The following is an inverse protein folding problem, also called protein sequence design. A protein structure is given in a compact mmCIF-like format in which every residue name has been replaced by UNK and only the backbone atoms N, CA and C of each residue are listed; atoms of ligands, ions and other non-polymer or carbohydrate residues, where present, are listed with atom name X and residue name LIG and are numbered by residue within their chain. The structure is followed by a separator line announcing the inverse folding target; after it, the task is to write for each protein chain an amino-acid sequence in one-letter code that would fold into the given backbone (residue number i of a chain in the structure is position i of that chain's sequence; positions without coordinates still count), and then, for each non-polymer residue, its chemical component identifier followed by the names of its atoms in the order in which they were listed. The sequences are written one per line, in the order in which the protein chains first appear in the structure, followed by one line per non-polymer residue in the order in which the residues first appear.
data_IF_218303149625
#
_entry.id   IF_218303149625
#
_cell.length_a   1.000
_cell.length_b   1.000
_cell.length_c   1.000
_cell.angle_alpha   90.00
_cell.angle_beta   90.00
_cell.angle_gamma   90.00
#
_symmetry.space_group_name_H-M   'P 1'
#
loop_
_entity.id
_entity.type
_entity.pdbx_description
1 polymer ?
#
# COMPACT_ATOMS: atom_id res chain seq x y z
N UNK A 1 10.60 20.33 2.40
CA UNK A 1 11.42 20.37 1.10
C UNK A 1 11.25 18.73 0.54
N UNK A 2 11.13 19.00 -1.00
CA UNK A 2 10.89 17.39 -1.45
C UNK A 2 11.85 16.62 -1.95
N UNK A 3 12.34 15.56 -1.00
CA UNK A 3 13.16 15.20 -1.53
C UNK A 3 13.19 13.94 -2.36
N UNK A 4 12.17 13.95 -3.21
CA UNK A 4 11.64 12.86 -4.00
C UNK A 4 10.77 12.93 -4.82
N UNK A 5 11.45 14.47 -5.59
CA UNK A 5 10.95 14.70 -7.10
C UNK A 5 11.60 13.74 -8.13
N UNK A 6 12.60 12.61 -8.45
CA UNK A 6 12.89 11.60 -9.22
C UNK A 6 12.26 10.51 -8.70
N UNK A 7 12.27 9.68 -9.59
CA UNK A 7 12.07 8.03 -9.61
C UNK A 7 12.58 7.70 -8.94
N UNK A 8 12.41 6.70 -7.22
CA UNK A 8 13.59 5.94 -6.78
C UNK A 8 13.20 4.62 -7.48
N UNK A 9 14.41 3.90 -8.45
CA UNK A 9 14.89 2.76 -8.79
C UNK A 9 15.06 1.17 -7.92
N UNK A 10 14.16 0.37 -8.04
CA UNK A 10 14.48 -0.91 -6.91
C UNK A 10 14.04 -2.28 -8.13
N UNK A 11 14.73 -3.04 -7.50
CA UNK A 11 14.62 -4.54 -8.11
C UNK A 11 13.93 -5.31 -6.87
N UNK A 12 13.09 -6.04 -7.66
CA UNK A 12 12.08 -6.86 -7.02
C UNK A 12 12.99 -8.31 -6.63
N UNK A 13 12.93 -9.14 -5.53
CA UNK A 13 13.42 -10.28 -5.70
C UNK A 13 13.52 -11.32 -6.98
N UNK A 14 12.35 -10.99 -7.96
CA UNK A 14 12.15 -11.82 -8.71
C UNK A 14 13.15 -11.60 -9.85
N UNK A 15 13.93 -10.03 -9.80
CA UNK A 15 14.68 -9.19 -10.96
C UNK A 15 14.08 -8.41 -11.30
N UNK A 16 12.86 -8.06 -11.24
CA UNK A 16 12.00 -6.81 -12.01
C UNK A 16 12.17 -5.53 -11.76
N UNK A 17 12.94 -4.61 -12.03
CA UNK A 17 13.49 -3.05 -12.36
C UNK A 17 11.81 -2.78 -12.14
N UNK A 18 11.44 -2.11 -10.60
CA UNK A 18 10.69 -0.90 -11.05
C UNK A 18 11.45 0.13 -10.49
N UNK A 19 10.52 1.42 -10.81
CA UNK A 19 10.42 2.85 -10.32
C UNK A 19 9.16 3.48 -9.81
N UNK A 20 9.78 3.34 -8.60
CA UNK A 20 9.06 4.09 -7.78
C UNK A 20 8.73 5.41 -7.71
N UNK A 21 7.55 6.00 -7.87
CA UNK A 21 7.14 7.67 -7.69
C UNK A 21 5.87 8.06 -7.05
N UNK A 22 5.95 9.25 -7.20
CA UNK A 22 4.45 10.01 -6.32
C UNK A 22 3.63 9.91 -7.55
N UNK A 23 1.72 9.72 -7.12
CA UNK A 23 1.05 9.85 -7.85
C UNK A 23 0.79 11.53 -8.36
N UNK A 24 0.40 11.40 -9.26
CA UNK A 24 0.01 12.84 -9.97
C UNK A 24 -1.14 12.43 -10.35
N UNK A 25 -2.07 13.37 -11.12
CA UNK A 25 -3.47 13.76 -11.18
C UNK A 25 -3.75 12.54 -13.19
N UNK A 26 -2.86 12.85 -13.52
CA UNK A 26 -2.66 12.35 -14.64
C UNK A 26 -2.68 10.38 -14.25
N UNK A 27 -2.49 10.03 -13.45
CA UNK A 27 -2.46 8.63 -13.12
C UNK A 27 -3.45 7.97 -12.97
N UNK A 28 -4.71 9.08 -12.42
CA UNK A 28 -5.93 8.52 -11.72
C UNK A 28 -7.28 7.28 -12.23
N UNK A 29 -7.01 7.74 -14.11
CA UNK A 29 -7.52 6.82 -14.53
C UNK A 29 -6.85 5.55 -14.56
N UNK A 30 -5.28 5.00 -14.94
CA UNK A 30 -4.65 4.02 -14.91
C UNK A 30 -5.01 3.68 -13.02
N UNK A 31 -4.83 4.08 -12.59
CA UNK A 31 -4.87 3.71 -10.88
C UNK A 31 -6.48 2.98 -10.37
N UNK A 32 -7.38 3.70 -11.31
CA UNK A 32 -8.77 3.42 -10.63
C UNK A 32 -8.78 1.97 -11.66
N UNK A 33 -8.21 1.58 -12.86
CA UNK A 33 -8.47 -0.06 -13.44
C UNK A 33 -7.91 -0.67 -12.68
N UNK A 34 -6.30 -0.09 -11.85
CA UNK A 34 -5.51 -1.25 -11.32
C UNK A 34 -6.63 -1.46 -9.69
N UNK A 35 -6.91 -0.91 -9.20
CA UNK A 35 -8.00 -0.64 -8.15
C UNK A 35 -9.02 -1.79 -7.87
N UNK A 36 -10.02 -1.38 -9.53
CA UNK A 36 -10.97 -2.24 -9.68
C UNK A 36 -10.61 -3.55 -9.66
N UNK A 37 -9.68 -4.16 -10.85
CA UNK A 37 -8.89 -5.31 -10.93
C UNK A 37 -7.78 -5.94 -9.85
N UNK A 38 -7.93 -5.14 -8.81
CA UNK A 38 -6.70 -6.24 -7.28
C UNK A 38 -7.94 -6.69 -6.31
N UNK A 39 -9.30 -5.74 -6.34
CA UNK A 39 -10.17 -5.34 -4.82
C UNK A 39 -11.60 -6.01 -5.18
N UNK A 40 -12.54 -6.71 -4.44
CA UNK A 40 -13.54 -6.50 -4.56
C UNK A 40 -14.26 -5.88 -3.80
N UNK A 41 -14.25 -4.84 -3.00
CA UNK A 41 -14.16 -3.55 -2.17
C UNK A 41 -13.29 -2.56 -2.75
N UNK A 42 -13.16 -1.62 -3.84
CA UNK A 42 -12.00 -0.90 -4.51
C UNK A 42 -12.64 0.50 -3.65
N UNK A 43 -11.41 1.01 -3.56
CA UNK A 43 -11.26 2.35 -2.91
C UNK A 43 -11.77 3.40 -4.01
N UNK A 44 -12.25 4.27 -3.81
CA UNK A 44 -13.20 5.51 -4.83
C UNK A 44 -11.72 6.30 -5.28
N UNK A 45 -12.33 6.75 -6.34
CA UNK A 45 -11.30 8.09 -6.77
C UNK A 45 -11.02 8.95 -6.02
N UNK A 46 -11.89 9.35 -5.31
CA UNK A 46 -12.21 11.07 -4.13
C UNK A 46 -10.67 10.44 -3.01
N UNK A 47 -10.83 8.96 -3.13
CA UNK A 47 -9.42 8.37 -1.98
C UNK A 47 -8.36 9.07 -2.70
N UNK A 48 -7.67 8.96 -3.71
CA UNK A 48 -6.60 9.03 -4.34
C UNK A 48 -7.00 10.13 -4.48
N UNK A 49 -7.42 10.98 -4.61
CA UNK A 49 -7.37 12.92 -5.22
C UNK A 49 -7.01 13.12 -3.59
N UNK A 50 -8.09 12.70 -2.63
CA UNK A 50 -7.29 13.07 -0.87
C UNK A 50 -5.47 13.27 -0.86
N UNK A 51 -5.24 12.04 -1.67
CA UNK A 51 -3.54 11.94 -2.05
C UNK A 51 -2.84 12.86 -2.18
N UNK A 52 -3.83 13.58 -3.59
CA UNK A 52 -2.91 15.17 -4.18
C UNK A 52 -2.90 16.14 -3.59
N UNK A 53 -4.29 16.33 -2.10
CA UNK A 53 -4.18 17.82 -1.31
C UNK A 53 -2.88 17.32 -0.40
N UNK A 54 -2.22 16.07 -0.08
CA UNK A 54 -1.12 16.27 0.74
C UNK A 54 -1.52 15.55 2.32
N UNK A 55 -2.42 15.18 2.46
CA UNK A 55 -2.78 14.47 3.45
C UNK A 55 -2.32 13.13 3.58
N UNK A 56 -1.86 12.63 2.47
CA UNK A 56 -1.72 11.18 2.37
C UNK A 56 -0.94 11.13 1.10
N UNK A 57 0.45 10.04 1.15
CA UNK A 57 1.04 9.99 -0.22
C UNK A 57 0.81 8.65 -0.43
N UNK A 58 0.77 8.58 -1.98
CA UNK A 58 0.22 7.18 -2.82
C UNK A 58 1.75 7.27 -3.99
N UNK A 59 2.61 6.11 -3.56
CA UNK A 59 3.74 5.78 -4.08
C UNK A 59 3.13 4.68 -5.72
N UNK A 60 3.61 4.80 -6.62
CA UNK A 60 3.17 3.88 -7.84
C UNK A 60 4.25 3.33 -7.89
N UNK A 61 3.99 2.23 -8.49
CA UNK A 61 5.50 1.32 -9.05
C UNK A 61 4.90 1.13 -10.29
N UNK A 62 6.16 1.37 -11.10
CA UNK A 62 5.62 1.20 -12.59
C UNK A 62 7.22 -0.18 -13.04
N UNK A 63 6.96 -0.74 -14.16
CA UNK A 63 7.96 -1.17 -14.68
C UNK A 63 7.20 -1.60 -16.36
N UNK A 64 8.49 -1.14 -16.89
CA UNK A 64 8.54 -0.99 -18.38
C UNK A 64 7.56 0.10 -18.49
N UNK A 65 7.51 1.58 -18.00
CA UNK A 65 6.21 2.54 -18.19
C UNK A 65 5.27 1.75 -17.88
N UNK A 66 4.96 0.84 -17.33
CA UNK A 66 3.29 0.40 -17.08
C UNK A 66 3.06 0.36 -15.32
N UNK A 67 2.34 1.05 -14.56
CA UNK A 67 1.28 1.17 -13.34
C UNK A 67 1.54 -0.62 -13.39
N UNK A 68 2.10 -0.89 -12.15
CA UNK A 68 1.77 -2.52 -11.53
C UNK A 68 1.63 -3.06 -10.29
N UNK A 69 1.80 -1.74 -9.48
CA UNK A 69 1.32 -1.82 -7.94
C UNK A 69 0.97 -0.32 -7.68
N UNK A 70 1.05 -0.12 -6.52
CA UNK A 70 0.71 1.45 -5.43
C UNK A 70 0.94 0.91 -3.81
N UNK A 71 1.09 2.24 -3.40
CA UNK A 71 1.01 1.66 -1.72
C UNK A 71 0.96 3.60 -1.19
N UNK A 72 -0.56 3.59 -0.27
CA UNK A 72 -0.55 4.85 0.48
C UNK A 72 -0.32 4.43 1.65
N UNK A 73 0.57 5.96 2.22
CA UNK A 73 0.59 6.12 3.39
C UNK A 73 0.74 6.94 4.25
N UNK A 74 -0.06 7.16 5.43
CA UNK A 74 -0.31 8.58 6.15
C UNK A 74 0.58 8.77 7.23
N UNK A 75 0.98 9.62 7.91
CA UNK A 75 1.78 9.75 8.87
C UNK A 75 1.25 10.85 9.99
N UNK A 76 1.42 11.03 11.31
CA UNK A 76 1.00 11.66 12.51
C UNK A 76 0.83 12.12 13.18
N UNK A 77 1.12 12.34 14.38
CA UNK A 77 1.09 12.16 16.02
C UNK A 77 2.01 11.41 16.44
N UNK A 78 2.77 11.10 16.10
CA UNK A 78 4.22 10.08 15.67
C UNK A 78 3.76 8.32 15.68
N UNK A 79 2.63 8.26 15.07
CA UNK A 79 2.65 6.55 14.40
C UNK A 79 1.98 7.41 12.60
N UNK A 80 2.28 6.01 12.09
CA UNK A 80 2.44 6.43 10.45
C UNK A 80 1.39 4.96 10.30
N UNK A 81 0.30 5.11 9.20
CA UNK A 81 -0.27 4.25 8.64
C UNK A 81 -0.24 3.95 7.50
N UNK A 82 -0.47 2.47 7.21
CA UNK A 82 -0.34 2.11 5.50
C UNK A 82 -2.10 1.98 5.26
N UNK A 83 -2.34 2.59 4.32
CA UNK A 83 -4.16 2.91 4.15
C UNK A 83 -4.42 1.90 2.81
N UNK A 84 -3.47 1.55 2.40
CA UNK A 84 -3.78 0.72 0.94
C UNK A 84 -2.61 0.39 0.28
N UNK A 85 -2.40 -0.35 -0.42
CA UNK A 85 -1.54 -1.38 -1.29
C UNK A 85 -2.06 -2.30 -1.86
N UNK A 86 -1.60 -2.63 -2.83
CA UNK A 86 -2.19 -3.23 -4.17
C UNK A 86 -1.23 -3.76 -5.49
N UNK A 87 -0.79 -4.72 -6.29
CA UNK A 87 -0.30 -4.99 -7.12
C UNK A 87 -1.10 -5.41 -8.05
N UNK A 88 -1.03 -5.55 -9.47
CA UNK A 88 -2.09 -5.34 -10.54
C UNK A 88 -1.76 -7.46 -10.89
N UNK A 89 -3.24 -7.67 -10.70
CA UNK A 89 -3.11 -9.66 -10.65
C UNK A 89 -1.83 -10.04 -11.46
N UNK A 90 -1.67 -10.01 -12.45
CA UNK A 90 -0.83 -10.48 -13.39
C UNK A 90 0.93 -10.38 -12.98
N UNK A 91 1.23 -9.34 -12.09
CA UNK A 91 2.37 -8.74 -11.40
C UNK A 91 2.28 -9.46 -9.83
N UNK A 92 1.06 -9.84 -9.46
CA UNK A 92 1.70 -10.76 -8.39
C UNK A 92 2.52 -11.78 -7.99
N UNK A 93 3.24 -12.00 -6.76
CA UNK A 93 4.22 -12.83 -6.55
C UNK A 93 5.28 -12.90 -7.06
N UNK A 94 5.38 -11.64 -7.82
CA UNK A 94 6.96 -10.82 -8.16
C UNK A 94 7.93 -10.08 -7.07
N UNK A 95 7.53 -9.93 -6.03
CA UNK A 95 7.98 -9.46 -5.20
C UNK A 95 7.71 -7.65 -4.89
N UNK A 96 6.90 -7.21 -5.70
CA UNK A 96 6.40 -5.98 -6.10
C UNK A 96 5.70 -5.43 -4.32
N UNK A 97 5.30 -5.84 -4.11
CA UNK A 97 4.34 -5.96 -2.84
C UNK A 97 5.38 -5.75 -1.76
N UNK A 98 6.43 -6.53 -1.66
CA UNK A 98 7.45 -5.88 -0.62
C UNK A 98 8.40 -5.13 -0.72
N UNK A 99 8.54 -4.45 -2.09
CA UNK A 99 9.61 -3.70 -2.70
C UNK A 99 8.81 -2.25 -2.36
N UNK A 100 6.97 -2.12 -2.41
CA UNK A 100 6.07 -0.98 -2.08
C UNK A 100 6.28 -0.78 -0.72
N UNK A 101 5.92 -2.04 0.13
CA UNK A 101 6.20 -2.17 1.19
C UNK A 101 7.12 -1.41 1.92
N UNK A 102 8.33 -1.89 2.03
CA UNK A 102 9.59 -1.48 2.39
C UNK A 102 9.82 0.08 1.87
N UNK A 103 9.79 0.72 0.59
CA UNK A 103 9.54 2.19 0.55
C UNK A 103 8.52 2.92 1.09
N UNK A 104 7.21 2.22 1.75
CA UNK A 104 6.98 2.58 2.64
C UNK A 104 7.06 3.13 3.97
N UNK A 105 7.80 2.38 4.38
CA UNK A 105 8.75 2.05 5.65
C UNK A 105 9.61 3.27 5.68
N UNK A 106 10.64 2.86 4.91
CA UNK A 106 11.82 3.96 4.99
C UNK A 106 11.36 5.42 4.39
N UNK A 107 9.95 5.49 3.87
CA UNK A 107 9.54 7.12 3.68
C UNK A 107 8.57 7.46 5.20
N UNK A 108 8.87 7.00 6.21
CA UNK A 108 7.83 7.05 7.56
C UNK A 108 8.96 7.02 8.63
N UNK A 109 10.00 6.44 8.44
CA UNK A 109 11.47 5.74 9.44
C UNK A 109 11.95 7.01 9.67
N UNK A 110 12.05 7.41 10.93
CA UNK A 110 12.48 8.81 11.26
C UNK A 110 11.21 9.95 11.68
N UNK A 111 9.78 9.60 11.19
CA UNK A 111 8.63 10.68 11.28
C UNK A 111 7.71 10.16 12.08
N UNK A 112 7.98 8.39 12.42
CA UNK A 112 6.90 8.33 13.22
C UNK A 112 7.81 6.33 14.02
N UNK A 113 7.16 6.33 15.28
CA UNK A 113 8.04 4.99 15.87
C UNK A 113 7.23 3.74 15.75
N UNK A 114 5.59 3.61 14.91
CA UNK A 114 5.17 2.64 14.73
C UNK A 114 4.42 2.82 13.53
N UNK A 115 4.38 1.98 12.46
CA UNK A 115 3.59 1.79 11.29
C UNK A 115 2.48 1.20 11.38
N UNK A 116 1.04 1.65 11.51
CA UNK A 116 -0.24 0.33 11.90
C UNK A 116 -0.48 0.45 10.43
N UNK A 117 -1.61 -0.93 10.44
CA UNK A 117 -2.62 -1.51 8.97
C UNK A 117 -3.36 -1.97 9.63
N UNK A 118 -4.75 -2.31 8.68
CA UNK A 118 -6.16 -2.98 8.87
C UNK A 118 -5.62 -3.85 7.91
N UNK A 119 -6.11 -5.28 8.11
CA UNK A 119 -6.31 -6.23 6.80
C UNK A 119 -7.34 -6.77 7.45
N UNK A 120 -8.28 -7.54 5.67
CA UNK A 120 -9.35 -8.16 5.87
C UNK A 120 -8.79 -9.80 6.43
N UNK A 121 -8.89 -10.42 7.17
CA UNK A 121 -8.71 -11.90 8.25
C UNK A 121 -8.46 -12.94 6.83
N UNK A 122 -9.40 -12.68 6.12
CA UNK A 122 -9.61 -13.52 5.13
C UNK A 122 -8.53 -13.07 3.61
N UNK A 123 -8.04 -12.03 4.00
CA UNK A 123 -6.59 -11.53 3.25
C UNK A 123 -5.33 -12.43 3.53
N UNK A 124 -5.05 -13.46 3.18
CA UNK A 124 -3.92 -14.59 3.75
C UNK A 124 -2.95 -14.04 3.27
N UNK A 125 -2.81 -14.14 1.60
CA UNK A 125 -1.44 -13.57 1.12
C UNK A 125 -0.90 -12.12 1.74
N UNK A 126 -2.27 -10.96 1.78
CA UNK A 126 -1.43 -9.81 2.05
C UNK A 126 -1.07 -10.11 3.88
N UNK A 127 -1.50 -10.77 4.57
CA UNK A 127 -1.10 -11.02 6.29
C UNK A 127 0.45 -11.58 5.99
N UNK A 128 0.47 -12.62 4.58
CA UNK A 128 2.03 -13.23 4.82
C UNK A 128 3.17 -12.25 4.30
N UNK A 129 2.78 -10.91 3.49
CA UNK A 129 3.45 -10.35 3.40
C UNK A 129 4.04 -9.48 4.34
N UNK A 130 2.73 -9.11 5.32
CA UNK A 130 2.97 -7.97 6.37
C UNK A 130 3.76 -8.98 7.33
N UNK A 131 3.87 -9.99 7.87
CA UNK A 131 4.33 -11.10 8.22
C UNK A 131 5.89 -11.21 8.33
N UNK A 132 6.22 -11.09 6.93
CA UNK A 132 7.77 -11.54 6.73
C UNK A 132 8.33 -10.02 6.47
N UNK A 133 7.60 -8.70 6.39
CA UNK A 133 8.14 -7.74 6.53
C UNK A 133 8.47 -7.12 7.53
N UNK A 134 8.13 -7.82 8.96
CA UNK A 134 8.39 -7.60 10.18
C UNK A 134 6.79 -6.93 10.69
N UNK A 135 5.39 -7.28 10.54
CA UNK A 135 4.37 -6.90 11.09
C UNK A 135 4.10 -8.04 12.10
N UNK A 136 3.63 -7.55 13.01
CA UNK A 136 2.61 -8.39 14.25
C UNK A 136 1.30 -8.09 14.28
N UNK A 137 0.68 -8.82 14.98
CA UNK A 137 -0.54 -8.89 14.98
C UNK A 137 -0.94 -7.90 16.34
N UNK A 138 -1.83 -7.03 16.51
CA UNK A 138 -1.67 -6.24 17.85
C UNK A 138 -3.47 -6.12 17.80
N UNK A 139 -4.12 -6.58 17.26
CA UNK A 139 -5.81 -6.78 18.09
C UNK A 139 -6.46 -6.67 16.81
N UNK A 140 -7.94 -7.20 16.81
CA UNK A 140 -8.68 -7.28 15.76
C UNK A 140 -9.97 -5.92 16.14
N UNK A 141 -10.87 -5.70 14.65
CA UNK A 141 -12.31 -5.06 15.25
C UNK A 141 -13.06 -6.33 14.24
N UNK A 142 -14.35 -6.63 14.86
CA UNK A 142 -14.96 -7.22 14.93
C UNK A 142 -16.54 -6.97 13.89
N UNK A 143 -16.58 -7.92 12.76
CA UNK A 143 -17.05 -7.35 11.52
C UNK A 143 -17.24 -6.14 11.16
N UNK A 144 -15.85 -5.42 10.53
CA UNK A 144 -15.66 -4.27 10.20
C UNK A 144 -15.31 -4.09 8.41
N UNK A 145 -15.09 -5.45 8.11
CA UNK A 145 -15.06 -5.11 6.37
C UNK A 145 -16.63 -5.91 5.56
N UNK A 146 -17.10 -4.99 4.82
CA UNK A 146 -18.22 -5.91 4.17
C UNK A 146 -17.97 -7.33 3.57
N UNK A 147 -18.79 -8.37 3.45
CA UNK A 147 -18.73 -9.35 2.48
C UNK A 147 -19.92 -9.50 1.53
N UNK A 148 -20.22 -10.48 0.96
CA UNK A 148 -21.27 -10.79 0.06
C UNK A 148 -22.34 -11.47 0.85
N UNK A 149 -22.06 -11.66 2.23
CA UNK A 149 -22.93 -12.64 3.39
C UNK A 149 -22.94 -11.82 4.51
N UNK A 150 -22.07 -10.95 4.61
CA UNK A 150 -22.11 -10.10 6.12
C UNK A 150 -21.19 -9.01 5.92
N UNK A 151 -20.78 -9.28 7.49
CA UNK A 151 -19.38 -8.91 7.33
C UNK A 151 -18.00 -9.63 7.93
N UNK A 152 -16.71 -9.80 7.82
CA UNK A 152 -15.53 -9.75 8.35
C UNK A 152 -14.93 -9.08 8.72
N UNK A 153 -13.95 -9.89 10.27
CA UNK A 153 -12.96 -8.92 11.14
C UNK A 153 -12.03 -8.28 10.32
N UNK A 154 -11.36 -7.29 10.70
CA UNK A 154 -9.98 -6.42 10.17
C UNK A 154 -9.21 -7.32 11.26
N UNK A 155 -7.75 -7.73 10.80
CA UNK A 155 -6.79 -7.78 11.82
C UNK A 155 -6.25 -6.75 11.96
N UNK A 156 -5.92 -6.09 13.06
CA UNK A 156 -4.60 -4.85 13.51
C UNK A 156 -3.24 -5.77 13.62
N UNK A 157 -2.54 -5.08 12.64
CA UNK A 157 -1.14 -5.30 12.53
C UNK A 157 0.06 -4.21 12.42
N UNK A 158 0.93 -4.13 13.34
CA UNK A 158 2.03 -3.08 13.52
C UNK A 158 3.35 -3.80 13.13
N UNK A 159 4.05 -2.64 13.10
CA UNK A 159 6.00 -2.95 12.57
C UNK A 159 6.46 -1.08 13.85
N UNK A 160 7.32 -1.79 14.57
CA UNK A 160 8.26 -1.06 15.09
C UNK A 160 9.05 -0.31 13.87
N UNK A 161 9.44 1.08 14.06
CA UNK A 161 10.00 1.48 12.41
C UNK A 161 11.70 1.76 13.33
#
# INVERSE_FOLDING_TARGET
MNEFTLPVKVTSVSGLQLALRLLTEADIPVLMELERSAHSHPWRQSSFEDCLKGRQRCWLAEHTDNLVGYVVITHGGGDAELLNISVLPKFQRKGIGSCLLQHAIECVRGHADMLFLEVRISNRKAIELYSKEGFFEVGHRKNYYPTLNGNEDALLMASQL
#
